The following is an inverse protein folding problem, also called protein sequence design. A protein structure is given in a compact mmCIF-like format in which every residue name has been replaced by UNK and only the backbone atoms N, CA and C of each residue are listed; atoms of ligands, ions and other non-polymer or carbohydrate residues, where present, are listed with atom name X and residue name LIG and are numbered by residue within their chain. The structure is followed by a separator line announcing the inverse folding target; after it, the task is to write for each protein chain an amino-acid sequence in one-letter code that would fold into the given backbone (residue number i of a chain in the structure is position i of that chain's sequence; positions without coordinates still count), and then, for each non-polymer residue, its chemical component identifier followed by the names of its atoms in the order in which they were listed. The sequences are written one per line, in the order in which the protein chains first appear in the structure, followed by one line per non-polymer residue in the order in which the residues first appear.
data_IF_691561677393
#
_entry.id   IF_691561677393
#
_cell.length_a   1.000
_cell.length_b   1.000
_cell.length_c   1.000
_cell.angle_alpha   90.00
_cell.angle_beta   90.00
_cell.angle_gamma   90.00
#
_symmetry.space_group_name_H-M   'P 1'
#
loop_
_entity.id
_entity.type
_entity.pdbx_description
1 polymer ?
#
# COMPACT_ATOMS: atom_id res chain seq x y z
N UNK A 1 4.28 -5.60 -4.58
CA UNK A 1 3.55 -5.46 -3.26
C UNK A 1 2.24 -4.80 -3.51
N UNK A 2 0.96 -4.44 -2.94
CA UNK A 2 0.67 -3.29 -3.76
C UNK A 2 0.73 -2.07 -3.15
N UNK A 3 0.80 -1.23 -4.22
CA UNK A 3 1.11 0.09 -3.79
C UNK A 3 -0.41 1.00 -4.36
N UNK A 4 -1.07 1.96 -3.00
CA UNK A 4 -1.86 2.97 -2.95
C UNK A 4 -2.09 4.18 -3.62
N UNK A 5 -1.90 4.26 -4.92
CA UNK A 5 -1.88 5.32 -5.62
C UNK A 5 -2.53 6.64 -5.04
N UNK A 6 -1.50 8.12 -4.63
CA UNK A 6 -2.83 8.93 -4.30
C UNK A 6 -3.46 8.95 -2.78
N UNK A 7 -3.22 8.31 -2.11
CA UNK A 7 -3.78 7.91 -0.57
C UNK A 7 -2.70 8.54 0.02
N UNK A 8 -2.57 9.20 1.34
CA UNK A 8 -2.15 9.49 2.42
C UNK A 8 -1.80 8.70 3.61
N UNK A 9 -1.00 8.11 3.55
CA UNK A 9 -0.97 6.08 4.50
C UNK A 9 0.50 6.26 4.92
N UNK A 10 0.38 5.40 6.16
CA UNK A 10 1.94 5.04 6.01
C UNK A 10 2.67 4.29 5.49
N UNK A 11 4.16 4.33 5.79
CA UNK A 11 5.04 3.93 4.13
C UNK A 11 5.32 2.22 4.33
N UNK A 12 4.65 1.78 5.74
CA UNK A 12 4.62 0.17 5.59
C UNK A 12 3.41 -0.77 5.22
N UNK A 13 2.60 0.07 4.75
CA UNK A 13 1.29 -0.15 4.30
C UNK A 13 1.21 0.57 3.04
N UNK A 14 2.22 1.18 2.64
CA UNK A 14 1.98 2.20 1.07
C UNK A 14 1.98 1.33 -0.13
N UNK A 15 2.77 0.15 0.11
CA UNK A 15 3.24 -0.67 -1.36
C UNK A 15 4.82 -0.27 -2.36
N UNK A 16 5.18 1.33 -1.52
CA UNK A 16 6.39 1.59 -1.69
C UNK A 16 7.83 0.54 -1.18
N UNK A 17 8.64 -0.15 -1.68
CA UNK A 17 9.43 -0.96 -1.01
C UNK A 17 10.85 -0.32 -0.43
N UNK A 18 11.05 0.74 -1.42
CA UNK A 18 12.09 1.89 -1.06
C UNK A 18 12.19 2.53 0.23
N UNK A 19 10.20 2.48 0.62
CA UNK A 19 10.19 3.39 1.56
C UNK A 19 9.69 2.95 2.91
N UNK A 20 10.01 1.24 2.48
CA UNK A 20 9.95 0.13 3.55
C UNK A 20 8.56 -0.27 4.01
N UNK A 21 7.70 -0.65 2.94
CA UNK A 21 6.83 -1.49 2.85
C UNK A 21 7.65 -3.12 2.64
N UNK A 22 7.09 -3.91 3.40
CA UNK A 22 7.34 -5.55 3.36
C UNK A 22 7.29 -6.16 1.67
N UNK A 23 7.85 -6.92 1.34
CA UNK A 23 7.41 -7.53 -0.20
C UNK A 23 6.20 -9.05 0.57
N UNK A 24 5.32 -9.06 -0.15
CA UNK A 24 5.15 -9.90 0.15
C UNK A 24 5.51 -11.54 -1.05
N UNK A 25 6.29 -12.33 -0.09
CA UNK A 25 6.27 -13.60 -0.73
C UNK A 25 5.69 -14.05 -1.66
N UNK A 26 6.15 -15.47 -2.67
CA UNK A 26 5.45 -16.03 -3.11
C UNK A 26 4.57 -17.02 -2.35
N UNK A 27 3.09 -17.37 -2.63
CA UNK A 27 2.57 -17.76 -1.40
C UNK A 27 2.07 -16.90 -0.50
N UNK A 28 2.66 -15.87 0.28
CA UNK A 28 2.44 -15.15 1.10
C UNK A 28 1.22 -13.96 1.23
N UNK A 29 0.38 -13.83 2.63
CA UNK A 29 -0.44 -13.06 2.20
C UNK A 29 0.14 -11.99 2.80
N UNK A 30 -0.29 -10.75 2.42
CA UNK A 30 -0.41 -9.53 3.45
C UNK A 30 -1.48 -8.43 3.93
N UNK A 31 -1.93 -8.19 5.20
CA UNK A 31 -3.08 -7.62 5.20
C UNK A 31 -2.96 -5.74 4.71
N UNK A 32 -3.40 -5.19 4.28
CA UNK A 32 -3.78 -3.63 4.87
C UNK A 32 -4.83 -3.40 5.10
N UNK A 33 -4.35 -2.36 6.01
CA UNK A 33 -5.50 -1.41 7.10
C UNK A 33 -4.89 -0.18 7.51
N UNK A 34 -5.64 1.07 6.74
CA UNK A 34 -5.60 2.43 6.84
C UNK A 34 -6.59 3.15 7.08
N UNK A 35 -7.14 4.32 7.39
CA UNK A 35 -7.97 5.49 6.74
C UNK A 35 -8.10 5.79 5.29
N UNK A 36 -8.99 5.38 4.52
CA UNK A 36 -8.87 6.47 2.89
C UNK A 36 -8.42 7.82 3.38
N UNK A 37 -7.68 8.84 3.32
CA UNK A 37 -7.72 9.90 2.66
C UNK A 37 -6.94 10.60 1.67
N UNK A 38 -7.27 11.42 1.06
CA UNK A 38 -8.01 11.83 0.76
C UNK A 38 -9.01 11.61 -0.18
N UNK A 39 -10.39 12.26 0.30
CA UNK A 39 -11.69 12.02 -0.54
C UNK A 39 -10.88 12.09 -2.69
N UNK A 40 -11.80 11.21 -3.32
CA UNK A 40 -11.52 11.60 -4.27
C UNK A 40 -11.72 9.78 -5.29
N UNK A 41 -10.71 10.12 -6.53
CA UNK A 41 -10.64 8.64 -7.09
C UNK A 41 -9.01 8.32 -7.31
N UNK A 42 -8.98 7.27 -6.76
CA UNK A 42 -7.53 6.96 -6.44
C UNK A 42 -7.42 5.33 -6.99
N UNK A 43 -6.54 4.64 -7.04
CA UNK A 43 -6.19 3.50 -7.94
C UNK A 43 -4.98 2.56 -6.83
N UNK A 44 -4.97 1.82 -7.71
CA UNK A 44 -3.86 0.68 -6.56
C UNK A 44 -3.12 -0.32 -7.76
N UNK A 45 -2.15 -1.15 -7.48
CA UNK A 45 -1.05 -1.22 -8.54
C UNK A 45 -0.23 -2.30 -8.08
N UNK A 46 0.48 -3.33 -8.16
CA UNK A 46 1.98 -4.11 -7.76
C UNK A 46 3.02 -3.36 -8.38
#
# INVERSE_FOLDING_TARGET
TVHWHGFHIPSDVDGAHEEGTPPVPPHGRSRYAFTPRPAGTFWYHS
#
